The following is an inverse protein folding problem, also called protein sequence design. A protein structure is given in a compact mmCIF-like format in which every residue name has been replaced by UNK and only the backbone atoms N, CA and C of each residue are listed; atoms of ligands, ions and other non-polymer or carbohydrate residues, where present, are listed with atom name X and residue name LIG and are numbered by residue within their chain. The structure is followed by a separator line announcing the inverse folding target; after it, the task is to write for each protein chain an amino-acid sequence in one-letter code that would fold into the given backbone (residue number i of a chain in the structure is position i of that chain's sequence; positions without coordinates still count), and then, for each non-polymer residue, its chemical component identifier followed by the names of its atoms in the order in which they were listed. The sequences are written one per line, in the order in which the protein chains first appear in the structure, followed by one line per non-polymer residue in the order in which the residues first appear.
data_IF_394502463189
#
_entry.id   IF_394502463189
#
_cell.length_a   1.000
_cell.length_b   1.000
_cell.length_c   1.000
_cell.angle_alpha   90.00
_cell.angle_beta   90.00
_cell.angle_gamma   90.00
#
_symmetry.space_group_name_H-M   'P 1'
#
loop_
_entity.id
_entity.type
_entity.pdbx_description
1 polymer ?
#
# COMPACT_ATOMS: atom_id res chain seq x y z
N UNK A 1 9.07 4.21 -10.53
CA UNK A 1 8.08 3.70 -10.19
C UNK A 1 6.76 4.58 -9.93
N UNK A 2 5.65 4.54 -10.64
CA UNK A 2 4.86 5.74 -11.00
C UNK A 2 4.47 5.33 -9.49
N UNK A 3 3.75 5.93 -8.85
CA UNK A 3 2.49 6.50 -7.09
C UNK A 3 1.51 6.02 -8.03
N UNK A 4 1.02 5.18 -8.35
CA UNK A 4 -0.58 4.98 -8.67
C UNK A 4 -1.11 5.04 -7.70
N UNK A 5 -1.84 6.52 -7.17
CA UNK A 5 -2.48 7.05 -6.41
C UNK A 5 -4.14 6.92 -6.90
N UNK A 6 -4.86 5.54 -6.64
CA UNK A 6 -6.37 5.42 -7.40
C UNK A 6 -7.06 6.87 -6.43
N UNK A 7 -7.57 7.52 -7.20
CA UNK A 7 -8.53 8.79 -6.72
C UNK A 7 -10.00 7.65 -6.28
N UNK A 8 -10.89 7.51 -5.63
CA UNK A 8 -11.94 6.82 -5.28
C UNK A 8 -13.13 7.16 -5.98
N UNK A 9 -13.06 8.70 -5.72
CA UNK A 9 -13.82 9.77 -6.24
C UNK A 9 -14.05 9.99 -7.87
N UNK A 10 -12.18 9.86 -8.53
CA UNK A 10 -12.34 10.32 -9.42
C UNK A 10 -11.96 8.99 -10.44
N UNK A 11 -12.36 7.92 -10.32
CA UNK A 11 -11.62 6.91 -11.00
C UNK A 11 -11.07 6.91 -12.70
N UNK A 12 -9.95 6.49 -13.22
CA UNK A 12 -9.28 6.72 -14.41
C UNK A 12 -10.68 6.17 -15.73
N UNK A 13 -11.04 7.00 -16.51
CA UNK A 13 -12.11 6.72 -17.30
C UNK A 13 -10.98 5.65 -18.52
N UNK A 14 -12.18 4.17 -18.89
CA UNK A 14 -10.59 3.27 -19.91
C UNK A 14 -11.14 3.97 -21.26
N UNK A 15 -10.08 4.21 -21.78
CA UNK A 15 -10.23 4.19 -23.15
C UNK A 15 -11.08 3.56 -24.28
N UNK A 16 -11.83 3.57 -25.65
CA UNK A 16 -12.28 3.02 -26.03
C UNK A 16 -11.79 1.65 -26.49
N UNK A 17 -10.77 1.35 -26.52
CA UNK A 17 -9.60 0.35 -27.01
C UNK A 17 -9.57 -0.53 -26.05
N UNK A 18 -9.99 -0.01 -24.64
CA UNK A 18 -9.40 -0.92 -23.35
C UNK A 18 -11.33 -1.63 -22.98
N UNK A 19 -11.94 -0.85 -23.17
CA UNK A 19 -13.47 -1.29 -23.06
C UNK A 19 -13.54 -2.29 -23.95
N UNK A 20 -13.17 -2.09 -24.94
CA UNK A 20 -13.81 -3.22 -26.40
C UNK A 20 -12.96 -4.67 -25.84
N UNK A 21 -11.73 -4.51 -24.93
CA UNK A 21 -11.02 -5.96 -24.64
C UNK A 21 -12.09 -6.38 -23.21
N UNK A 22 -12.49 -5.64 -22.67
CA UNK A 22 -12.91 -6.35 -21.27
C UNK A 22 -13.96 -6.60 -22.06
N UNK A 23 -14.92 -6.53 -23.21
CA UNK A 23 -16.02 -7.19 -23.38
C UNK A 23 -16.18 -8.13 -24.36
N UNK A 24 -14.59 -8.95 -24.42
CA UNK A 24 -14.69 -9.55 -25.65
C UNK A 24 -14.78 -11.38 -25.18
N UNK A 25 -14.74 -11.26 -24.10
CA UNK A 25 -15.00 -13.01 -23.55
C UNK A 25 -15.58 -12.22 -22.07
N UNK A 26 -16.67 -13.29 -21.53
CA UNK A 26 -17.27 -13.56 -20.00
C UNK A 26 -16.43 -13.63 -19.11
N UNK A 27 -16.30 -13.00 -18.19
CA UNK A 27 -14.91 -13.12 -17.14
C UNK A 27 -15.97 -14.61 -16.34
N UNK A 28 -15.04 -15.83 -16.23
CA UNK A 28 -15.19 -16.73 -15.25
C UNK A 28 -15.16 -16.12 -13.81
N UNK A 29 -16.41 -16.45 -12.49
CA UNK A 29 -15.93 -16.44 -11.07
C UNK A 29 -15.80 -17.23 -10.69
N UNK A 30 -16.50 -18.50 -10.97
CA UNK A 30 -16.49 -19.77 -10.20
C UNK A 30 -15.59 -19.93 -9.43
N UNK A 31 -14.43 -19.60 -9.03
CA UNK A 31 -13.62 -19.61 -8.18
C UNK A 31 -13.25 -18.92 -6.69
N UNK A 32 -14.05 -17.90 -6.97
CA UNK A 32 -13.96 -17.01 -6.10
C UNK A 32 -15.43 -16.48 -5.30
N UNK A 33 -15.64 -16.96 -4.20
CA UNK A 33 -16.85 -16.94 -3.41
C UNK A 33 -17.22 -15.00 -3.57
N UNK A 34 -18.22 -14.98 -3.83
CA UNK A 34 -19.22 -13.48 -3.23
C UNK A 34 -18.91 -13.16 -2.13
N UNK A 35 -18.23 -12.00 -2.02
CA UNK A 35 -18.12 -11.34 -0.58
C UNK A 35 -19.42 -10.54 -0.08
N UNK A 36 -19.56 -11.22 1.43
CA UNK A 36 -20.82 -10.81 1.32
C UNK A 36 -20.76 -9.64 2.42
N UNK A 37 -22.14 -8.99 2.63
CA UNK A 37 -21.52 -7.16 3.51
C UNK A 37 -20.74 -7.01 4.72
N UNK A 38 -20.88 -8.64 5.33
CA UNK A 38 -20.47 -9.06 6.62
C UNK A 38 -18.68 -8.91 6.67
N UNK A 39 -18.10 -9.14 5.35
CA UNK A 39 -16.93 -8.86 5.33
C UNK A 39 -16.44 -7.37 4.99
N UNK A 40 -17.18 -6.92 4.74
CA UNK A 40 -17.08 -5.22 4.52
C UNK A 40 -17.46 -4.58 5.94
N UNK A 41 -18.20 -4.96 6.77
CA UNK A 41 -18.34 -4.57 7.74
C UNK A 41 -17.15 -4.71 9.36
N UNK A 42 -16.77 -6.44 8.80
CA UNK A 42 -15.81 -6.44 9.86
C UNK A 42 -14.02 -6.09 9.29
N UNK A 43 -13.90 -5.46 8.29
CA UNK A 43 -13.02 -5.12 6.97
C UNK A 43 -13.07 -4.15 8.21
N UNK A 44 -11.60 -4.06 8.97
CA UNK A 44 -10.93 -2.64 9.83
C UNK A 44 -9.57 -2.59 10.55
N UNK A 45 -8.98 -3.49 9.47
CA UNK A 45 -7.88 -3.06 8.77
C UNK A 45 -7.67 -1.95 7.46
N UNK A 46 -8.06 -0.20 8.42
CA UNK A 46 -7.14 0.32 7.46
C UNK A 46 -5.57 0.14 7.14
N UNK A 47 -5.28 -0.63 6.08
CA UNK A 47 -3.72 -0.79 5.30
C UNK A 47 -3.83 0.33 4.24
N UNK A 48 -2.37 0.41 4.39
CA UNK A 48 -1.22 0.62 5.24
C UNK A 48 -1.59 1.40 6.54
N UNK A 49 -1.37 0.73 7.98
CA UNK A 49 -1.50 0.92 9.31
C UNK A 49 -0.82 2.70 8.80
N UNK A 50 -1.68 3.74 9.88
CA UNK A 50 -1.87 5.01 10.02
C UNK A 50 0.13 5.51 10.90
N UNK A 51 0.59 6.32 9.81
CA UNK A 51 2.09 6.40 10.45
C UNK A 51 1.68 7.88 10.94
N UNK A 52 2.50 7.80 12.76
CA UNK A 52 1.93 9.13 12.94
C UNK A 52 3.69 9.79 13.14
N UNK A 53 3.47 11.45 12.77
CA UNK A 53 4.83 12.26 12.55
C UNK A 53 5.11 12.10 13.92
N UNK A 54 6.37 12.14 14.10
CA UNK A 54 7.32 12.55 15.99
C UNK A 54 8.71 13.15 15.18
N UNK A 55 9.04 13.72 16.30
CA UNK A 55 10.29 14.03 16.58
C UNK A 55 11.11 13.29 17.49
N UNK A 56 12.28 12.46 16.81
CA UNK A 56 12.68 11.89 17.35
C UNK A 56 14.32 12.19 17.42
N UNK A 57 15.41 11.96 18.58
CA UNK A 57 16.80 12.19 18.54
C UNK A 57 17.64 10.25 18.05
N UNK A 58 18.55 10.61 17.38
CA UNK A 58 19.13 9.26 16.82
C UNK A 58 20.33 9.77 16.70
N UNK A 59 21.26 8.70 17.18
CA UNK A 59 23.00 9.14 17.09
C UNK A 59 22.92 9.48 15.66
N UNK A 60 24.51 10.05 15.74
CA UNK A 60 24.88 10.85 14.79
C UNK A 60 25.64 9.52 13.55
N UNK A 61 26.11 8.76 14.06
CA UNK A 61 26.97 7.31 13.26
C UNK A 61 25.60 6.18 12.54
N UNK A 62 24.28 6.30 13.54
CA UNK A 62 23.60 5.35 13.06
C UNK A 62 22.35 5.82 11.68
N UNK A 63 22.49 7.61 12.16
CA UNK A 63 21.85 8.44 11.01
C UNK A 63 22.75 8.21 9.68
N UNK A 64 23.99 8.52 10.08
CA UNK A 64 24.78 8.32 8.84
C UNK A 64 24.75 6.89 8.20
N UNK A 65 24.72 6.34 8.99
CA UNK A 65 25.25 4.66 8.69
C UNK A 65 23.72 4.75 7.96
N UNK A 66 22.25 4.75 8.14
CA UNK A 66 20.91 4.77 7.66
C UNK A 66 20.87 5.55 6.35
N UNK A 67 21.92 6.77 6.31
CA UNK A 67 21.54 7.77 4.90
C UNK A 67 22.56 6.80 3.91
N UNK A 68 23.72 6.38 4.36
CA UNK A 68 24.29 5.88 3.27
C UNK A 68 24.08 4.88 2.06
N UNK A 69 22.88 3.86 2.66
CA UNK A 69 22.05 3.37 1.82
C UNK A 69 20.74 4.01 0.84
N UNK A 70 21.11 5.44 0.48
CA UNK A 70 20.44 5.93 -0.05
C UNK A 70 18.72 7.02 0.85
N UNK A 71 18.29 6.83 -0.92
CA UNK A 71 17.01 7.48 -0.59
C UNK A 71 16.33 6.46 0.04
N UNK A 72 14.91 6.56 1.17
CA UNK A 72 14.26 6.22 2.36
C UNK A 72 14.46 5.90 3.49
N UNK A 73 15.43 6.49 4.18
CA UNK A 73 15.86 5.93 5.50
C UNK A 73 15.34 5.99 6.18
N UNK A 74 14.10 7.14 6.18
CA UNK A 74 12.76 7.34 7.25
C UNK A 74 12.06 5.74 7.14
N UNK A 75 11.99 5.36 5.88
CA UNK A 75 11.06 4.04 5.73
C UNK A 75 12.08 3.42 6.58
N UNK A 76 13.45 3.30 6.06
CA UNK A 76 13.70 2.17 6.69
C UNK A 76 13.88 1.66 8.08
N UNK A 77 13.82 3.09 8.71
CA UNK A 77 13.92 3.42 10.05
C UNK A 77 12.64 2.29 10.92
N UNK A 78 11.58 2.58 10.09
CA UNK A 78 10.09 2.27 10.75
C UNK A 78 10.41 0.30 10.35
N UNK A 79 10.78 -0.11 9.11
CA UNK A 79 11.24 -1.40 9.08
C UNK A 79 11.87 -2.01 10.12
N UNK A 80 13.00 -1.45 10.43
CA UNK A 80 13.96 -2.05 11.84
C UNK A 80 13.39 -2.26 13.01
N UNK A 81 12.57 -0.89 13.13
CA UNK A 81 11.67 -0.70 14.36
C UNK A 81 10.59 -2.13 13.95
N UNK A 82 10.14 -2.14 13.45
CA UNK A 82 8.98 -3.35 13.04
C UNK A 82 9.29 -4.60 12.99
N UNK A 83 10.69 -5.21 12.53
CA UNK A 83 11.61 -5.96 12.98
C UNK A 83 12.18 -6.73 14.21
N UNK A 84 11.95 -5.60 14.91
CA UNK A 84 12.64 -5.79 16.61
C UNK A 84 11.57 -6.21 17.29
N UNK A 85 10.12 -5.45 17.02
CA UNK A 85 9.19 -5.56 18.17
C UNK A 85 8.25 -7.06 17.85
N UNK A 86 8.47 -7.50 16.41
CA UNK A 86 8.50 -9.25 16.24
C UNK A 86 9.34 -10.52 16.52
N UNK A 87 10.33 -9.93 16.81
CA UNK A 87 11.87 -10.61 17.47
C UNK A 87 11.54 -11.02 19.03
#
# INVERSE_FOLDING_TARGET
MTRYRQDPKHPRRLTPTEARRLDAAPLDYSDIPPLGDEFFTEATETWPPMKQQLTIRLDVDVLTWLKASGRGYQTRINRILRAAMES
#
